data_IF_696101566015
#
_entry.id   IF_696101566015
#
_cell.length_a   1.000
_cell.length_b   1.000
_cell.length_c   1.000
_cell.angle_alpha   90.00
_cell.angle_beta   90.00
_cell.angle_gamma   90.00
#
_symmetry.space_group_name_H-M   'P 1'
#
loop_
_entity.id
_entity.type
_entity.pdbx_description
1 polymer ?
#
# COMPACT_ATOMS: atom_id res chain seq x y z
N UNK A 1 -28.44 -20.03 -21.37
CA UNK A 1 -29.18 -19.72 -20.15
C UNK A 1 -27.74 -18.81 -20.01
N UNK A 2 -28.59 -17.51 -19.30
CA UNK A 2 -27.61 -16.73 -18.38
C UNK A 2 -27.35 -16.77 -17.39
N UNK A 3 -25.78 -16.99 -17.08
CA UNK A 3 -25.45 -17.76 -15.45
C UNK A 3 -26.15 -16.70 -14.89
N UNK A 4 -26.78 -17.58 -13.59
CA UNK A 4 -27.36 -16.64 -12.21
C UNK A 4 -25.62 -16.17 -11.70
N UNK A 5 -25.28 -15.03 -11.70
CA UNK A 5 -24.56 -14.42 -11.75
C UNK A 5 -24.52 -14.07 -9.86
N UNK A 6 -25.85 -13.76 -9.07
CA UNK A 6 -25.60 -13.79 -7.93
C UNK A 6 -25.36 -14.75 -6.96
N UNK A 7 -25.29 -16.17 -7.26
CA UNK A 7 -24.96 -17.63 -6.47
C UNK A 7 -24.16 -18.42 -7.69
N UNK A 8 -22.73 -18.50 -7.88
CA UNK A 8 -22.09 -19.83 -8.75
C UNK A 8 -21.99 -20.98 -7.88
N UNK A 9 -22.58 -21.90 -8.72
CA UNK A 9 -22.86 -23.53 -8.36
C UNK A 9 -22.39 -23.64 -7.18
N UNK A 10 -20.45 -23.40 -7.38
CA UNK A 10 -19.63 -24.28 -6.18
C UNK A 10 -18.74 -23.02 -6.16
N UNK A 11 -18.47 -22.98 -4.67
CA UNK A 11 -17.46 -22.62 -4.20
C UNK A 11 -16.44 -22.72 -3.54
N UNK A 12 -16.29 -24.24 -2.80
CA UNK A 12 -15.62 -25.09 -2.93
C UNK A 12 -14.05 -24.91 -3.06
N UNK A 13 -13.69 -24.68 -4.50
CA UNK A 13 -12.38 -24.90 -5.49
C UNK A 13 -11.47 -23.41 -4.95
N UNK A 14 -12.17 -22.45 -4.49
CA UNK A 14 -11.75 -21.09 -4.78
C UNK A 14 -11.38 -20.90 -3.19
N UNK A 15 -9.93 -21.17 -2.49
CA UNK A 15 -9.18 -20.74 -1.57
C UNK A 15 -9.16 -19.43 -1.62
N UNK A 16 -10.03 -18.49 -0.78
CA UNK A 16 -10.22 -16.98 -0.80
C UNK A 16 -8.91 -16.42 0.06
N UNK A 17 -8.05 -15.44 -0.85
CA UNK A 17 -6.98 -15.31 0.49
C UNK A 17 -7.69 -14.19 1.63
N UNK A 18 -7.11 -13.77 2.63
CA UNK A 18 -6.95 -13.03 3.77
C UNK A 18 -8.80 -13.49 4.38
N UNK A 19 -9.21 -14.55 4.04
CA UNK A 19 -10.84 -14.33 4.22
C UNK A 19 -11.47 -15.85 5.16
N UNK A 20 -12.11 -15.04 5.76
CA UNK A 20 -12.74 -16.19 6.63
C UNK A 20 -13.78 -17.02 5.98
N UNK A 21 -13.03 -18.17 5.10
CA UNK A 21 -13.90 -18.92 3.92
C UNK A 21 -14.81 -19.53 4.48
N UNK A 22 -14.83 -19.82 5.53
CA UNK A 22 -16.44 -20.68 6.16
C UNK A 22 -17.71 -19.55 6.35
N UNK A 23 -17.87 -18.69 7.01
CA UNK A 23 -18.22 -17.70 7.13
C UNK A 23 -18.73 -16.88 5.13
N UNK A 24 -17.65 -16.56 4.79
CA UNK A 24 -17.91 -15.86 3.30
C UNK A 24 -18.84 -17.08 2.52
N UNK A 25 -18.77 -18.28 2.47
CA UNK A 25 -19.19 -19.22 1.51
C UNK A 25 -20.38 -19.76 2.20
N UNK A 26 -20.99 -19.44 3.53
CA UNK A 26 -22.25 -19.28 4.02
C UNK A 26 -23.14 -18.13 3.35
N UNK A 27 -22.42 -17.22 3.73
CA UNK A 27 -23.10 -15.56 2.77
C UNK A 27 -22.53 -14.96 2.25
N UNK A 28 -22.71 -15.25 0.99
CA UNK A 28 -21.08 -14.96 -0.05
C UNK A 28 -21.90 -13.23 -0.28
N UNK A 29 -20.48 -12.87 -0.47
CA UNK A 29 -20.85 -10.66 -0.81
C UNK A 29 -20.30 -10.83 -2.37
N UNK A 30 -20.68 -11.01 -3.26
CA UNK A 30 -20.84 -10.97 -4.63
C UNK A 30 -20.65 -9.36 -5.51
N UNK A 31 -19.70 -9.20 -6.37
CA UNK A 31 -19.79 -8.10 -6.92
C UNK A 31 -19.59 -8.55 -8.15
N UNK A 32 -20.38 -8.22 -9.48
CA UNK A 32 -20.67 -8.99 -10.66
C UNK A 32 -20.37 -7.22 -11.17
N UNK A 33 -20.19 -6.20 -11.17
CA UNK A 33 -19.70 -5.29 -11.77
C UNK A 33 -19.22 -3.79 -11.04
N UNK A 34 -18.89 -3.00 -11.64
CA UNK A 34 -18.38 -1.73 -10.75
C UNK A 34 -17.90 -0.78 -11.80
N UNK A 35 -18.48 0.73 -11.22
CA UNK A 35 -18.28 2.29 -12.14
C UNK A 35 -18.49 3.32 -10.93
N UNK A 36 -17.33 4.20 -11.59
CA UNK A 36 -16.68 5.23 -10.61
C UNK A 36 -16.66 4.87 -9.27
N UNK A 37 -17.49 5.33 -8.73
CA UNK A 37 -17.54 4.68 -6.90
C UNK A 37 -18.42 3.72 -6.47
N UNK A 38 -18.90 2.93 -7.20
CA UNK A 38 -19.42 2.15 -7.21
C UNK A 38 -19.34 0.69 -7.35
N UNK A 39 -19.41 -0.68 -6.52
CA UNK A 39 -19.75 -2.03 -7.11
C UNK A 39 -21.25 -2.07 -7.14
N UNK A 40 -21.61 -3.42 -8.11
CA UNK A 40 -22.98 -3.49 -8.33
C UNK A 40 -22.72 -5.11 -7.58
N UNK A 41 -24.14 -5.61 -6.49
CA UNK A 41 -23.57 -6.79 -6.03
C UNK A 41 -24.74 -7.66 -7.23
N UNK A 42 -24.81 -8.83 -6.91
CA UNK A 42 -25.46 -10.06 -7.93
C UNK A 42 -27.34 -9.83 -8.08
N UNK A 43 -27.81 -9.39 -7.06
CA UNK A 43 -28.87 -9.09 -6.84
C UNK A 43 -29.44 -7.43 -7.47
N UNK A 44 -28.20 -6.56 -7.91
CA UNK A 44 -28.33 -5.50 -8.43
C UNK A 44 -27.83 -4.05 -7.25
N UNK A 45 -27.66 -4.43 -6.29
CA UNK A 45 -27.49 -3.15 -5.16
C UNK A 45 -26.43 -2.52 -5.40
N UNK A 46 -26.71 -0.63 -5.37
CA UNK A 46 -25.20 -0.23 -5.41
C UNK A 46 -24.56 -0.11 -3.88
N UNK A 47 -22.74 -0.52 -4.05
CA UNK A 47 -22.36 -0.58 -2.77
C UNK A 47 -21.05 0.42 -2.99
N UNK A 48 -21.24 1.72 -2.17
CA UNK A 48 -20.42 2.75 -2.44
C UNK A 48 -19.09 2.35 -1.59
N UNK A 49 -17.68 1.95 -2.51
CA UNK A 49 -16.54 1.82 -2.08
C UNK A 49 -15.64 2.70 -1.47
N UNK A 50 -15.75 2.59 -0.41
CA UNK A 50 -15.08 3.51 0.80
C UNK A 50 -13.79 3.15 1.10
N UNK A 51 -13.21 2.23 0.02
CA UNK A 51 -11.56 1.65 0.01
C UNK A 51 -11.00 1.49 -1.10
N UNK A 52 -11.22 2.23 -2.09
CA UNK A 52 -10.66 1.95 -3.61
C UNK A 52 -10.09 0.44 -3.64
N UNK A 53 -11.21 -0.55 -3.59
CA UNK A 53 -10.84 -1.84 -2.96
C UNK A 53 -10.14 -3.03 -2.50
N UNK A 54 -8.78 -2.58 -2.51
CA UNK A 54 -8.13 -2.96 -1.66
C UNK A 54 -7.02 -2.32 -1.66
N UNK A 55 -7.34 -0.26 -1.43
CA UNK A 55 -6.05 0.69 -1.70
C UNK A 55 -6.00 0.90 -3.05
N UNK A 56 -6.36 0.53 -3.85
CA UNK A 56 -5.83 -0.03 -5.71
C UNK A 56 -6.36 0.87 -6.63
N UNK A 57 -7.83 1.25 -6.51
CA UNK A 57 -8.63 1.24 -7.53
C UNK A 57 -8.77 3.70 -7.38
N UNK A 58 -7.46 4.04 -7.27
CA UNK A 58 -7.49 5.36 -6.81
C UNK A 58 -8.41 6.10 -7.77
N UNK A 59 -8.26 6.13 -8.96
CA UNK A 59 -9.12 6.67 -10.37
C UNK A 59 -10.70 6.51 -10.47
N UNK A 60 -11.05 5.55 -9.61
CA UNK A 60 -12.12 4.90 -9.53
C UNK A 60 -12.61 3.37 -10.35
N UNK A 61 -13.80 3.40 -10.27
CA UNK A 61 -13.80 1.93 -11.15
C UNK A 61 -14.46 2.05 -12.79
N UNK A 62 -13.54 1.10 -13.69
CA UNK A 62 -14.02 1.04 -15.13
C UNK A 62 -13.65 2.18 -15.94
N UNK A 63 -12.54 2.89 -15.86
CA UNK A 63 -12.11 4.04 -16.43
C UNK A 63 -11.69 3.73 -17.75
N UNK A 64 -13.06 4.17 -18.89
CA UNK A 64 -13.01 4.39 -20.27
C UNK A 64 -11.56 4.21 -20.69
N UNK A 65 -10.79 4.99 -20.78
CA UNK A 65 -9.39 5.40 -21.14
C UNK A 65 -8.76 3.92 -20.84
N UNK A 66 -8.15 3.58 -19.78
CA UNK A 66 -7.96 2.63 -19.06
C UNK A 66 -8.17 0.88 -19.55
N UNK A 67 -9.23 1.44 -19.45
CA UNK A 67 -10.22 -0.31 -20.19
C UNK A 67 -9.52 -0.12 -21.53
N UNK A 68 -9.58 0.61 -22.33
CA UNK A 68 -9.50 1.06 -23.55
C UNK A 68 -8.30 0.89 -24.17
N UNK A 69 -6.85 1.50 -23.53
CA UNK A 69 -5.66 1.35 -23.57
C UNK A 69 -5.12 -0.70 -23.11
N UNK A 70 -5.69 -1.45 -22.44
CA UNK A 70 -6.04 -2.66 -22.01
C UNK A 70 -6.15 -3.76 -23.36
N UNK A 71 -7.73 -2.89 -23.96
CA UNK A 71 -7.99 -3.85 -25.32
C UNK A 71 -7.43 -3.76 -26.18
N UNK A 72 -7.06 -2.63 -26.86
CA UNK A 72 -6.28 -2.03 -27.41
C UNK A 72 -5.05 -3.04 -27.31
N UNK A 73 -3.93 -3.01 -26.83
CA UNK A 73 -2.66 -3.55 -26.37
C UNK A 73 -2.95 -5.09 -25.99
N UNK A 74 -4.11 -5.75 -25.94
CA UNK A 74 -4.33 -7.53 -26.02
C UNK A 74 -4.39 -7.73 -27.59
N UNK A 75 -4.97 -6.80 -28.52
CA UNK A 75 -4.75 -6.81 -29.62
C UNK A 75 -3.88 -6.81 -30.36
N UNK A 76 -2.69 -5.65 -30.07
CA UNK A 76 -1.29 -5.20 -30.95
C UNK A 76 -0.18 -6.42 -30.30
N UNK A 77 0.14 -6.78 -28.73
CA UNK A 77 1.11 -7.44 -28.27
C UNK A 77 0.68 -7.75 -26.62
N UNK A 78 0.27 -8.77 -26.37
CA UNK A 78 -0.42 -9.76 -25.47
C UNK A 78 1.06 -9.53 -24.37
N UNK A 79 2.05 -10.56 -25.02
CA UNK A 79 3.29 -10.58 -24.01
C UNK A 79 4.16 -10.27 -24.72
N UNK A 80 5.57 -10.02 -24.08
CA UNK A 80 6.68 -10.00 -24.77
C UNK A 80 8.15 -10.09 -23.56
N UNK A 81 8.97 -11.25 -23.88
CA UNK A 81 9.79 -11.77 -23.14
C UNK A 81 10.49 -10.09 -22.06
N UNK A 82 10.29 -10.09 -21.52
CA UNK A 82 11.24 -9.07 -20.23
C UNK A 82 12.59 -9.37 -19.81
N UNK A 83 13.08 -10.76 -20.47
CA UNK A 83 14.55 -10.93 -20.47
C UNK A 83 15.14 -11.17 -21.69
N UNK A 84 16.39 -10.36 -22.26
CA UNK A 84 17.17 -10.09 -23.45
C UNK A 84 16.47 -9.25 -24.45
N UNK A 85 14.65 -8.73 -24.17
CA UNK A 85 13.83 -8.58 -25.14
C UNK A 85 13.47 -7.35 -24.49
N UNK A 86 12.13 -6.45 -24.98
CA UNK A 86 11.61 -5.31 -24.50
C UNK A 86 10.67 -4.69 -25.73
N UNK A 87 9.43 -3.93 -24.67
CA UNK A 87 8.79 -3.18 -25.90
C UNK A 87 8.74 -1.89 -25.61
N UNK A 88 8.31 -0.56 -26.45
CA UNK A 88 8.20 0.17 -26.47
C UNK A 88 7.51 1.06 -24.76
N UNK A 89 6.36 0.49 -24.56
CA UNK A 89 5.36 0.75 -23.81
C UNK A 89 5.97 0.40 -22.36
N UNK A 90 6.77 -0.23 -22.36
CA UNK A 90 7.51 -0.51 -20.30
C UNK A 90 8.52 0.63 -20.05
N UNK A 91 9.61 0.87 -21.34
CA UNK A 91 10.36 1.89 -21.06
C UNK A 91 9.47 3.58 -21.14
N UNK A 92 8.72 3.25 -22.14
CA UNK A 92 7.39 4.51 -21.66
C UNK A 92 6.74 4.94 -20.24
N UNK A 93 6.56 3.76 -19.69
CA UNK A 93 6.08 3.83 -19.01
C UNK A 93 7.01 4.00 -17.09
N UNK A 94 8.28 3.33 -17.46
CA UNK A 94 9.44 3.89 -16.98
C UNK A 94 10.00 5.16 -16.71
N UNK A 95 9.98 5.72 -17.62
CA UNK A 95 9.68 6.96 -17.84
C UNK A 95 9.14 7.74 -17.09
N UNK A 96 7.61 7.98 -17.71
CA UNK A 96 6.66 8.64 -17.13
C UNK A 96 6.35 8.51 -15.75
N UNK A 97 6.90 7.30 -14.92
CA UNK A 97 6.98 6.91 -13.53
C UNK A 97 7.87 7.68 -12.97
N UNK A 98 9.15 7.55 -13.48
CA UNK A 98 10.63 8.69 -12.81
C UNK A 98 9.85 10.13 -13.19
N UNK A 99 9.65 10.75 -13.98
CA UNK A 99 8.93 11.82 -14.05
C UNK A 99 7.96 12.13 -13.58
N UNK A 100 7.08 11.63 -13.11
CA UNK A 100 6.19 11.77 -11.70
C UNK A 100 6.90 11.80 -10.31
N UNK A 101 7.68 10.72 -9.91
CA UNK A 101 8.24 10.19 -8.80
C UNK A 101 9.39 11.48 -8.33
N UNK A 102 8.95 11.61 -6.73
CA UNK A 102 10.41 12.77 -6.19
C UNK A 102 11.86 12.10 -6.48
N UNK A 103 12.51 13.54 -7.24
CA UNK A 103 14.02 13.69 -7.25
C UNK A 103 14.76 12.61 -5.55
N UNK A 104 15.83 12.02 -5.69
CA UNK A 104 16.36 11.59 -6.92
C UNK A 104 15.97 10.06 -7.12
N UNK A 105 14.93 9.66 -7.28
CA UNK A 105 14.50 8.67 -8.29
C UNK A 105 14.76 8.58 -9.60
N UNK A 106 15.47 7.78 -10.13
CA UNK A 106 16.01 7.96 -11.42
C UNK A 106 15.14 6.65 -12.26
N UNK A 107 15.89 5.32 -11.48
CA UNK A 107 15.51 3.90 -12.31
C UNK A 107 14.48 3.02 -11.75
N UNK A 108 13.62 2.76 -12.68
CA UNK A 108 12.77 1.94 -12.29
C UNK A 108 12.53 0.14 -12.45
N UNK A 109 12.42 -0.73 -11.92
CA UNK A 109 12.74 -2.09 -11.83
C UNK A 109 11.01 -3.15 -11.88
N UNK A 110 10.95 -3.24 -12.82
CA UNK A 110 9.06 -3.63 -12.95
C UNK A 110 8.84 -4.71 -11.83
N UNK A 111 7.72 -5.36 -11.66
CA UNK A 111 7.53 -6.62 -10.76
C UNK A 111 5.76 -6.80 -11.02
N UNK A 112 5.29 -7.44 -10.65
CA UNK A 112 4.02 -8.10 -10.81
C UNK A 112 3.49 -7.64 -9.19
N UNK A 113 3.42 -7.44 -8.38
CA UNK A 113 2.63 -6.87 -7.31
C UNK A 113 4.04 -5.91 -6.11
N UNK A 114 3.12 -5.29 -4.85
CA UNK A 114 3.91 -4.97 -3.94
C UNK A 114 4.92 -5.93 -3.31
N UNK A 115 4.49 -7.03 -2.76
CA UNK A 115 4.67 -8.19 -2.27
C UNK A 115 6.37 -8.44 -2.83
N UNK A 116 6.22 -8.65 -4.66
CA UNK A 116 7.44 -8.71 -5.27
C UNK A 116 8.11 -7.27 -5.24
N UNK A 117 7.79 -6.27 -5.76
CA UNK A 117 8.34 -5.02 -5.55
C UNK A 117 9.17 -4.66 -3.75
N UNK A 118 8.80 -5.04 -2.94
CA UNK A 118 9.47 -5.58 -1.20
C UNK A 118 10.66 -6.09 -1.83
N UNK A 119 10.63 -7.72 -1.87
CA UNK A 119 11.46 -8.72 -2.16
C UNK A 119 12.56 -7.89 -3.29
N UNK A 120 12.00 -7.64 -3.80
CA UNK A 120 13.18 -6.64 -5.08
C UNK A 120 13.98 -5.74 -4.39
N UNK A 121 13.29 -4.32 -3.88
CA UNK A 121 14.17 -4.04 -3.10
C UNK A 121 14.98 -4.43 -2.25
N UNK A 122 14.35 -5.11 -0.90
CA UNK A 122 15.67 -5.79 -0.27
C UNK A 122 16.60 -6.75 -0.81
N UNK A 123 16.80 -7.19 -1.80
CA UNK A 123 17.68 -7.78 -2.46
C UNK A 123 18.71 -6.78 -3.50
N UNK A 124 17.87 -5.67 -3.89
CA UNK A 124 19.17 -4.85 -4.62
C UNK A 124 19.65 -3.99 -3.12
N UNK A 125 19.20 -4.14 -1.87
CA UNK A 125 19.78 -3.28 -1.00
C UNK A 125 21.10 -4.13 -1.01
N UNK A 126 20.99 -5.38 -0.50
CA UNK A 126 21.94 -6.59 0.02
C UNK A 126 23.01 -6.04 -1.34
N UNK A 127 22.36 -6.15 -2.38
CA UNK A 127 23.21 -6.70 -3.53
C UNK A 127 24.45 -5.17 -4.13
N UNK A 128 23.28 -3.93 -3.86
CA UNK A 128 24.24 -2.89 -3.70
C UNK A 128 25.31 -2.86 -2.88
N UNK A 129 25.12 -3.03 -1.63
CA UNK A 129 25.57 -3.16 -0.49
C UNK A 129 27.37 -3.64 -1.07
N UNK A 130 27.08 -4.83 -1.37
CA UNK A 130 28.49 -6.05 -1.93
C UNK A 130 28.93 -4.84 -3.26
N UNK A 131 28.34 -4.77 -4.20
CA UNK A 131 28.61 -4.15 -5.53
C UNK A 131 29.67 -3.07 -4.75
N UNK A 132 29.51 -2.46 -3.78
CA UNK A 132 30.25 -1.21 -3.40
C UNK A 132 31.45 -1.59 -2.40
N UNK A 133 31.04 -2.89 -2.25
CA UNK A 133 32.88 -3.44 -1.25
C UNK A 133 32.21 -3.81 -0.16
N UNK A 134 31.29 -3.66 0.15
CA UNK A 134 29.75 -3.76 1.69
C UNK A 134 29.75 -5.21 2.43
N UNK A 135 30.41 -6.30 1.58
CA UNK A 135 29.69 -6.96 1.31
C UNK A 135 29.00 -7.84 2.53
N UNK A 136 29.47 -6.93 3.94
CA UNK A 136 28.73 -7.55 5.62
C UNK A 136 27.58 -7.30 5.45
N UNK A 137 27.25 -5.82 4.92
CA UNK A 137 25.83 -5.54 5.06
C UNK A 137 24.62 -6.37 4.87
N UNK A 138 24.15 -7.26 5.43
CA UNK A 138 23.14 -8.17 5.21
C UNK A 138 21.64 -8.26 5.69
N UNK A 139 22.34 -7.32 7.27
CA UNK A 139 21.07 -7.63 7.89
C UNK A 139 20.13 -6.35 7.72
N UNK A 140 18.66 -6.41 7.53
CA UNK A 140 17.27 -6.00 7.53
C UNK A 140 16.64 -5.71 8.82
N UNK A 141 16.21 -3.86 8.68
CA UNK A 141 15.52 -3.57 9.90
C UNK A 141 14.47 -3.38 8.94
N UNK A 142 13.23 -3.98 9.93
CA UNK A 142 11.23 -3.59 9.64
C UNK A 142 10.90 -2.97 10.52
N UNK A 143 10.08 -2.53 10.84
CA UNK A 143 8.66 -1.95 12.18
C UNK A 143 7.52 -3.12 12.26
N UNK A 144 7.31 -3.07 13.65
CA UNK A 144 6.63 -3.38 14.44
C UNK A 144 5.16 -3.10 13.50
N UNK A 145 3.86 -3.56 13.27
CA UNK A 145 2.76 -3.51 12.96
C UNK A 145 3.13 -2.99 11.34
N UNK A 146 4.16 -3.46 10.49
CA UNK A 146 4.81 -2.70 9.27
C UNK A 146 3.89 -4.19 8.61
N UNK A 147 3.44 -3.79 7.22
CA UNK A 147 3.05 -4.58 6.18
C UNK A 147 3.58 -4.46 5.05
N UNK A 148 4.62 -5.81 4.43
CA UNK A 148 5.33 -5.23 3.22
C UNK A 148 5.40 -6.65 2.50
N UNK A 149 3.72 -7.10 2.25
CA UNK A 149 3.10 -7.93 1.14
C UNK A 149 3.41 -9.78 1.96
N UNK A 150 3.34 -10.58 1.24
CA UNK A 150 3.30 -11.94 1.82
C UNK A 150 4.58 -12.64 1.51
N UNK A 151 5.74 -12.57 1.02
CA UNK A 151 6.75 -13.46 1.17
C UNK A 151 7.71 -13.44 1.39
N UNK A 152 8.17 -14.17 1.72
CA UNK A 152 9.54 -14.59 3.07
C UNK A 152 9.75 -13.21 3.52
N UNK A 153 10.83 -12.31 2.56
CA UNK A 153 11.46 -11.31 2.73
C UNK A 153 10.23 -10.24 3.11
N UNK A 154 9.28 -9.77 2.72
CA UNK A 154 8.64 -9.35 3.27
C UNK A 154 7.45 -9.07 4.23
N UNK A 155 7.09 -11.08 4.90
CA UNK A 155 6.71 -11.00 6.31
C UNK A 155 7.69 -11.15 7.40
N UNK A 156 9.60 -11.10 6.56
CA UNK A 156 10.38 -11.21 7.74
C UNK A 156 10.47 -9.62 8.73
N UNK A 157 10.58 -8.51 7.24
CA UNK A 157 10.93 -7.59 7.85
C UNK A 157 9.61 -6.73 8.26
N UNK A 158 8.40 -7.55 8.05
CA UNK A 158 6.96 -6.79 8.17
C UNK A 158 6.77 -7.05 9.86
N UNK A 159 5.83 -6.70 10.90
CA UNK A 159 5.04 -6.65 11.95
C UNK A 159 4.17 -7.20 12.41
N UNK A 160 3.41 -7.65 11.40
CA UNK A 160 2.01 -8.45 11.67
C UNK A 160 2.21 -9.47 12.04
N UNK A 161 1.78 -10.29 13.27
CA UNK A 161 1.70 -11.36 14.23
C UNK A 161 1.31 -12.59 13.35
N UNK A 162 0.28 -12.19 12.71
CA UNK A 162 -0.63 -13.42 12.14
C UNK A 162 -0.15 -13.66 10.71
N UNK A 163 0.49 -12.67 9.99
CA UNK A 163 1.78 -12.99 8.85
C UNK A 163 2.64 -13.59 9.17
N UNK A 164 3.34 -13.98 11.17
CA UNK A 164 4.94 -14.17 10.58
C UNK A 164 4.09 -15.64 11.32
N UNK A 165 3.67 -15.73 12.70
CA UNK A 165 3.42 -16.80 13.39
C UNK A 165 3.09 -18.25 12.68
N UNK A 166 2.80 -18.42 11.53
CA UNK A 166 2.36 -19.59 11.04
C UNK A 166 3.05 -20.16 9.86
N UNK A 167 4.16 -19.45 9.63
CA UNK A 167 5.14 -19.88 8.63
C UNK A 167 7.07 -20.20 9.37
N UNK A 168 6.82 -20.64 10.76
CA UNK A 168 7.92 -20.91 11.46
C UNK A 168 9.38 -19.72 11.28
N UNK A 169 10.17 -20.42 11.08
CA UNK A 169 11.76 -19.32 11.02
C UNK A 169 11.68 -18.77 9.92
N UNK A 170 11.56 -17.35 10.39
CA UNK A 170 12.15 -16.73 9.46
C UNK A 170 13.49 -16.36 8.58
N UNK A 171 13.46 -15.10 7.99
CA UNK A 171 14.87 -14.66 7.76
C UNK A 171 15.88 -14.44 8.89
N UNK A 172 16.81 -15.32 8.46
CA UNK A 172 17.80 -14.44 9.89
C UNK A 172 18.32 -12.95 9.68
N UNK A 173 19.07 -12.51 10.52
CA UNK A 173 19.34 -11.34 10.15
C UNK A 173 18.41 -10.10 10.00
N UNK A 174 17.31 -10.20 10.73
CA UNK A 174 16.27 -8.94 10.55
C UNK A 174 16.23 -8.92 12.40
N UNK A 175 16.25 -7.04 12.26
CA UNK A 175 15.32 -6.69 13.58
C UNK A 175 14.39 -5.71 13.39
N UNK A 176 13.36 -5.03 14.58
CA UNK A 176 12.37 -4.41 14.06
C UNK A 176 12.49 -3.25 14.97
N UNK A 177 12.16 -1.86 14.42
CA UNK A 177 11.18 -0.97 15.74
C UNK A 177 10.26 -1.21 15.73
N UNK A 178 10.09 -0.08 16.88
CA UNK A 178 8.99 -0.10 17.59
C UNK A 178 7.74 0.19 17.00
N UNK A 179 6.55 0.04 16.99
CA UNK A 179 5.83 1.02 15.90
C UNK A 179 5.02 2.28 16.53
N UNK A 180 5.09 3.54 15.97
CA UNK A 180 4.24 4.82 16.21
C UNK A 180 3.12 4.81 16.89
N UNK A 181 2.27 3.88 16.97
CA UNK A 181 0.68 3.78 17.49
C UNK A 181 1.39 4.31 19.02
N UNK A 182 0.72 5.37 19.63
CA UNK A 182 0.91 6.06 21.19
C UNK A 182 -0.60 6.34 21.10
N UNK A 183 -1.64 5.51 21.51
CA UNK A 183 -2.96 6.21 22.11
C UNK A 183 -3.11 7.10 23.01
N UNK A 184 -2.07 6.95 24.26
CA UNK A 184 -2.18 7.29 25.69
C UNK A 184 -1.89 8.99 25.24
N UNK A 185 -1.21 9.37 24.34
CA UNK A 185 -0.31 10.84 23.77
C UNK A 185 -0.89 11.32 22.42
N UNK A 186 -1.51 10.16 21.91
CA UNK A 186 -1.99 10.81 20.08
C UNK A 186 -3.59 10.45 19.74
N UNK A 187 -4.00 9.65 20.60
CA UNK A 187 -5.87 9.52 20.31
C UNK A 187 -6.37 10.46 19.71
N UNK A 188 -6.63 10.44 18.76
CA UNK A 188 -7.94 11.63 17.83
C UNK A 188 -6.83 12.85 17.32
N UNK A 189 -5.81 12.75 17.26
CA UNK A 189 -4.57 13.58 16.55
C UNK A 189 -5.13 13.95 14.83
N UNK A 190 -5.59 14.77 14.42
CA UNK A 190 -5.72 14.76 13.14
C UNK A 190 -4.42 15.26 12.49
N UNK A 191 -4.14 14.48 11.34
CA UNK A 191 -2.83 14.67 10.60
C UNK A 191 -1.80 13.47 11.43
N UNK A 192 -0.58 14.60 11.47
CA UNK A 192 0.70 14.02 12.14
C UNK A 192 0.33 13.90 13.51
N UNK A 193 0.59 13.00 14.59
CA UNK A 193 0.90 13.45 15.56
C UNK A 193 2.24 13.97 16.42
N UNK A 194 1.77 14.82 17.52
CA UNK A 194 3.20 15.75 17.66
C UNK A 194 4.67 14.58 18.87
N UNK A 195 3.50 12.95 19.39
CA UNK A 195 4.49 12.65 20.20
C UNK A 195 5.36 11.13 19.51
N UNK A 196 6.33 10.70 19.79
CA UNK A 196 7.13 10.07 19.13
C UNK A 196 7.75 9.83 18.40
N UNK A 197 8.51 10.81 18.03
CA UNK A 197 10.00 11.16 17.01
C UNK A 197 10.83 10.64 18.02
N UNK A 198 11.38 10.65 18.85
CA UNK A 198 12.31 9.69 19.35
C UNK A 198 12.32 8.30 19.55
N UNK A 199 10.89 7.52 18.87
CA UNK A 199 11.34 5.89 18.41
C UNK A 199 11.62 5.67 17.51
N UNK A 200 12.71 6.92 16.32
CA UNK A 200 12.93 6.78 15.47
C UNK A 200 14.81 6.19 16.29
N UNK A 201 14.95 6.56 17.81
CA UNK A 201 16.18 6.32 18.23
C UNK A 201 16.62 4.91 18.32
N UNK A 202 15.71 4.13 18.41
CA UNK A 202 15.83 2.56 17.74
C UNK A 202 16.81 2.09 17.39
N UNK A 203 16.49 3.13 16.33
CA UNK A 203 17.90 2.39 15.68
C UNK A 203 19.25 2.61 15.63
N UNK A 204 19.78 3.90 16.68
CA UNK A 204 20.65 3.93 16.99
C UNK A 204 21.23 2.34 17.90
N UNK A 205 20.20 2.54 19.05
CA UNK A 205 20.54 1.19 19.68
C UNK A 205 20.39 -0.40 18.65
N UNK A 206 19.90 -0.68 17.72
CA UNK A 206 20.29 -1.48 16.91
C UNK A 206 21.56 -1.40 16.47
N UNK A 207 22.23 -0.23 15.60
CA UNK A 207 23.17 0.26 15.18
C UNK A 207 24.40 -0.24 16.01
N UNK A 208 23.89 0.07 17.35
CA UNK A 208 25.06 -0.26 18.20
C UNK A 208 25.31 -1.75 18.88
N UNK A 209 24.06 -2.31 18.65
CA UNK A 209 24.48 -3.83 19.26
C UNK A 209 24.82 -4.71 18.22
N UNK A 210 24.90 -4.48 16.39
CA UNK A 210 24.95 -5.41 15.69
C UNK A 210 26.48 -4.89 14.82
N UNK A 211 26.92 -2.98 15.02
CA UNK A 211 27.60 -2.35 14.12
C UNK A 211 26.98 -1.92 13.02
N UNK A 212 27.20 -0.27 12.32
CA UNK A 212 26.64 -0.36 11.26
C UNK A 212 27.01 -1.03 10.06
N UNK A 213 28.45 -1.71 10.16
CA UNK A 213 29.01 -2.08 8.78
C UNK A 213 28.14 -3.50 8.63
N UNK A 214 27.45 -4.31 9.47
CA UNK A 214 26.59 -5.38 9.10
C UNK A 214 24.90 -4.96 8.43
N UNK A 215 24.70 -3.85 8.83
CA UNK A 215 22.82 -3.47 8.11
C UNK A 215 23.01 -3.30 6.66
N UNK A 216 22.23 -3.60 5.78
CA UNK A 216 22.22 -2.87 4.30
C UNK A 216 20.89 -2.10 4.58
N UNK A 217 19.66 -2.35 5.03
CA UNK A 217 18.76 -1.39 4.55
C UNK A 217 17.83 -1.74 5.90
N UNK A 218 17.05 -0.32 5.98
CA UNK A 218 15.70 0.23 6.89
C UNK A 218 14.78 0.40 6.26
N UNK A 219 13.46 -0.45 6.44
CA UNK A 219 11.98 -0.91 5.39
C UNK A 219 11.04 -0.49 6.22
N UNK A 220 10.09 1.11 5.79
CA UNK A 220 9.30 1.33 6.43
C UNK A 220 8.09 1.51 5.46
N UNK A 221 6.68 1.17 5.84
CA UNK A 221 5.84 2.41 5.26
C UNK A 221 5.75 3.86 5.96
N UNK A 222 5.88 4.67 4.69
CA UNK A 222 5.94 6.28 5.59
C UNK A 222 4.47 6.44 6.48
N UNK A 223 3.83 6.00 6.24
CA UNK A 223 2.51 5.81 6.87
C UNK A 223 1.70 4.31 7.08
N UNK A 224 1.75 3.33 8.09
CA UNK A 224 0.90 2.19 7.93
C UNK A 224 0.27 1.68 7.47
N UNK A 225 -0.34 1.96 6.56
CA UNK A 225 -1.56 1.71 6.25
C UNK A 225 -2.61 0.69 6.71
N UNK A 226 -1.97 -0.68 5.81
CA UNK A 226 -2.75 -2.06 6.25
C UNK A 226 -3.14 -2.52 7.78
N UNK A 227 -2.07 -2.28 9.13
CA UNK A 227 -2.30 -2.45 10.25
C UNK A 227 -3.11 -0.83 10.86
N UNK A 228 -3.93 -0.20 10.20
CA UNK A 228 -4.70 0.43 10.91
C UNK A 228 -4.31 1.92 10.50
N UNK A 229 -3.97 2.33 9.85
CA UNK A 229 -3.94 3.85 9.40
C UNK A 229 -2.53 4.39 10.41
N UNK A 230 -1.87 3.90 10.92
CA UNK A 230 -0.78 4.43 11.52
C UNK A 230 -0.12 5.69 10.97
N UNK A 231 0.20 6.82 11.88
CA UNK A 231 0.72 8.19 11.13
C UNK A 231 1.75 8.08 12.14
N UNK A 232 3.07 8.31 11.03
CA UNK A 232 4.26 9.04 11.30
C UNK A 232 4.25 10.09 12.51
N UNK A 233 4.69 10.24 13.87
CA UNK A 233 4.89 11.05 14.27
C UNK A 233 5.53 12.86 13.59
N UNK A 234 5.85 13.86 13.77
CA UNK A 234 6.55 14.89 13.63
C UNK A 234 7.89 14.47 14.16
N UNK A 235 8.85 14.60 13.27
CA UNK A 235 10.41 14.33 12.93
C UNK A 235 10.77 12.75 13.23
N UNK A 236 9.58 11.78 12.89
CA UNK A 236 10.14 10.42 13.19
C UNK A 236 10.32 10.02 11.78
N UNK A 237 10.27 10.21 10.41
CA UNK A 237 10.86 10.15 9.17
C UNK A 237 12.40 10.71 9.34
N UNK A 238 12.39 11.93 9.49
CA UNK A 238 13.50 12.74 9.24
C UNK A 238 14.70 12.28 9.68
N UNK A 239 14.39 11.89 11.23
CA UNK A 239 15.17 11.29 12.20
C UNK A 239 16.15 10.13 11.57
N UNK A 240 14.66 8.94 11.07
CA UNK A 240 15.29 7.86 10.74
C UNK A 240 16.38 8.14 9.31
N UNK A 241 16.28 8.91 8.33
CA UNK A 241 16.79 9.43 7.36
C UNK A 241 17.80 9.63 7.85
N UNK A 242 18.23 10.82 8.86
CA UNK A 242 19.51 11.58 9.37
C UNK A 242 20.20 10.09 9.62
N UNK A 243 20.08 9.04 10.51
CA UNK A 243 20.68 8.00 11.30
C UNK A 243 20.91 7.06 9.93
N UNK A 244 20.50 6.72 9.39
CA UNK A 244 20.43 5.93 8.01
C UNK A 244 21.84 6.38 7.56
N UNK A 245 21.62 8.00 6.84
CA UNK A 245 22.19 8.84 6.45
C UNK A 245 23.88 8.68 6.95
N UNK A 246 23.87 8.87 8.32
CA UNK A 246 24.74 9.16 9.18
C UNK A 246 26.01 7.67 9.17
N UNK A 247 24.78 6.39 9.00
CA UNK A 247 25.78 5.17 8.96
C UNK A 247 25.64 4.40 7.93
N UNK A 248 26.18 5.17 6.63
CA UNK A 248 25.66 4.52 5.19
C UNK A 248 24.37 2.90 5.12
N UNK A 249 23.55 3.34 5.89
CA UNK A 249 21.99 2.21 5.43
C UNK A 249 21.15 2.82 4.54
N UNK A 250 20.68 1.97 3.78
CA UNK A 250 19.76 2.40 2.77
C UNK A 250 18.30 2.79 3.31
N UNK A 251 17.58 3.89 3.28
CA UNK A 251 16.09 3.76 3.45
C UNK A 251 15.27 3.59 2.88
N UNK A 252 14.34 2.57 2.80
CA UNK A 252 13.42 2.35 1.65
C UNK A 252 12.10 2.17 2.45
N UNK A 253 11.37 3.24 1.24
CA UNK A 253 9.98 3.61 1.83
C UNK A 253 9.12 2.86 1.04
N UNK A 254 8.06 2.01 1.80
CA UNK A 254 7.11 0.98 1.01
C UNK A 254 5.81 2.03 0.79
N UNK A 255 5.66 2.51 -0.30
CA UNK A 255 4.86 3.50 -1.12
C UNK A 255 3.23 2.86 -1.83
N UNK A 256 3.50 1.53 -1.48
CA UNK A 256 2.29 0.71 -2.30
C UNK A 256 0.95 1.26 -1.42
N UNK A 257 0.94 1.91 -0.85
CA UNK A 257 -0.54 2.13 -0.16
C UNK A 257 -0.38 3.91 -0.39
N UNK A 258 0.63 4.53 -0.21
CA UNK A 258 0.84 6.16 -0.29
C UNK A 258 1.11 6.85 -1.20
N UNK A 259 1.36 5.95 -2.06
CA UNK A 259 1.51 6.87 -3.52
C UNK A 259 0.41 6.86 -4.13
N UNK A 260 0.49 7.31 -5.69
CA UNK A 260 -0.22 7.69 -6.45
C UNK A 260 -1.79 8.52 -5.70
N UNK A 261 -1.03 9.94 -4.96
CA UNK A 261 -2.17 10.69 -4.71
C UNK A 261 -2.79 10.18 -3.33
N UNK A 262 -2.76 9.30 -2.69
CA UNK A 262 -3.88 8.94 -1.67
C UNK A 262 -3.06 9.76 -0.44
N UNK A 263 -2.02 10.67 -0.30
CA UNK A 263 -2.18 11.64 0.72
C UNK A 263 -1.99 13.07 -0.07
N UNK A 264 -2.12 13.46 -1.34
CA UNK A 264 -2.39 14.66 -1.92
C UNK A 264 -1.39 15.27 -2.83
N UNK A 265 -0.35 14.14 -2.85
CA UNK A 265 0.78 14.26 -3.73
C UNK A 265 0.68 12.93 -4.25
N UNK A 266 2.60 13.02 -5.22
CA UNK A 266 2.17 11.74 -5.79
C UNK A 266 2.66 11.15 -4.63
N UNK A 267 3.60 11.29 -4.09
CA UNK A 267 3.99 10.01 -3.24
C UNK A 267 4.59 10.40 -1.61
N UNK A 268 4.50 9.83 -0.71
CA UNK A 268 4.68 10.22 0.48
C UNK A 268 5.63 10.56 1.11
N UNK A 269 6.64 10.27 0.18
CA UNK A 269 8.10 10.91 0.15
C UNK A 269 8.31 12.38 0.19
N UNK A 270 7.16 12.88 -0.91
CA UNK A 270 7.12 14.40 -1.27
C UNK A 270 6.20 14.86 0.02
N UNK A 271 4.97 14.17 0.32
CA UNK A 271 4.43 14.28 1.59
C UNK A 271 5.20 14.63 2.41
N UNK A 272 5.66 14.30 3.25
CA UNK A 272 6.73 14.18 4.15
C UNK A 272 7.82 14.98 4.31
N UNK A 273 8.47 15.50 2.81
CA UNK A 273 9.63 16.24 2.49
C UNK A 273 10.74 15.18 2.86
N UNK A 274 10.88 13.76 2.93
CA UNK A 274 11.87 13.24 3.28
C UNK A 274 12.29 12.04 2.18
N UNK A 275 13.03 11.88 1.76
CA UNK A 275 13.67 10.83 0.52
C UNK A 275 14.82 10.06 0.71
N UNK A 276 13.85 8.65 0.35
CA UNK A 276 14.54 7.31 0.45
C UNK A 276 15.46 7.02 -0.40
N UNK A 277 16.09 6.01 -0.23
CA UNK A 277 17.08 5.89 -1.31
C UNK A 277 16.27 4.75 -2.49
N UNK A 278 15.15 3.89 -1.70
CA UNK A 278 14.37 3.11 -2.96
C UNK A 278 12.73 3.78 -2.39
N UNK A 279 12.05 3.31 -3.72
CA UNK A 279 10.55 3.11 -2.92
C UNK A 279 9.86 2.18 -4.16
N UNK A 280 9.19 1.70 -3.07
CA UNK A 280 8.36 0.43 -3.41
C UNK A 280 7.08 0.72 -4.14
N UNK A 281 6.49 0.76 -4.95
CA UNK A 281 4.98 0.88 -5.74
C UNK A 281 4.25 -0.44 -6.08
N UNK A 282 2.98 -0.23 -5.98
CA UNK A 282 2.20 -1.43 -7.24
C UNK A 282 0.83 -0.50 -7.33
N UNK A 283 -0.08 -1.01 -6.89
CA UNK A 283 -1.66 -1.09 -6.86
C UNK A 283 -2.15 0.56 -7.86
N UNK A 284 -1.98 1.68 -7.15
CA UNK A 284 -2.67 2.80 -7.59
C UNK A 284 -1.69 3.00 -9.05
N UNK A 285 -0.82 2.18 -9.43
CA UNK A 285 0.04 2.49 -10.46
C UNK A 285 -0.53 1.91 -11.65
N UNK A 286 -1.60 0.56 -11.47
CA UNK A 286 -2.25 0.40 -12.53
C UNK A 286 -3.84 0.71 -12.58
N UNK A 287 -4.11 1.32 -11.23
CA UNK A 287 -5.36 1.38 -11.16
C UNK A 287 -6.53 -0.35 -10.71
N UNK A 288 -5.33 -0.54 -10.20
CA UNK A 288 -5.87 -2.35 -9.51
C UNK A 288 -6.31 -3.14 -10.92
N UNK A 289 -6.42 -2.69 -11.87
CA UNK A 289 -6.94 -3.65 -13.12
C UNK A 289 -6.31 -4.63 -13.61
N UNK A 290 -4.82 -4.26 -13.70
CA UNK A 290 -4.10 -5.11 -13.81
C UNK A 290 -2.83 -5.66 -12.95
N UNK A 291 -2.60 -6.66 -12.39
CA UNK A 291 -1.08 -6.72 -11.27
C UNK A 291 0.12 -5.92 -12.25
N UNK A 292 0.72 -5.46 -11.37
CA UNK A 292 1.86 -4.78 -11.31
C UNK A 292 2.69 -4.22 -10.26
N UNK A 293 3.96 -3.75 -9.74
CA UNK A 293 4.42 -3.18 -9.26
C UNK A 293 5.91 -2.82 -9.55
N UNK A 294 5.77 -1.62 -8.84
CA UNK A 294 8.31 -1.44 -9.46
C UNK A 294 8.44 -1.01 -8.11
N UNK A 295 10.06 -0.98 -8.32
CA UNK A 295 10.91 0.03 -7.35
C UNK A 295 11.45 0.62 -8.07
N UNK A 296 11.42 2.04 -7.42
CA UNK A 296 11.97 3.39 -7.95
C UNK A 296 13.54 3.12 -7.11
N UNK A 297 14.68 3.45 -8.01
CA UNK A 297 16.04 3.40 -7.35
C UNK A 297 16.66 4.98 -7.68
N UNK A 298 17.60 5.45 -6.79
CA UNK A 298 18.57 6.71 -7.22
C UNK A 298 19.54 6.33 -8.02
N UNK A 299 19.86 7.31 -9.00
CA UNK A 299 21.01 6.69 -9.94
C UNK A 299 22.00 5.77 -9.16
N UNK A 300 22.58 6.04 -8.07
CA UNK A 300 23.77 5.91 -7.07
C UNK A 300 23.67 4.68 -7.11
N UNK A 301 22.26 3.72 -7.25
CA UNK A 301 22.14 2.85 -6.66
C UNK A 301 22.34 1.96 -7.87
N UNK A 302 21.47 2.05 -8.97
CA UNK A 302 21.50 1.73 -9.98
C UNK A 302 22.57 1.80 -10.94
N UNK A 303 23.80 2.99 -10.78
CA UNK A 303 25.03 2.91 -11.04
C UNK A 303 25.66 1.82 -10.86
N UNK A 304 26.11 1.59 -9.58
CA UNK A 304 26.92 0.50 -8.57
C UNK A 304 26.84 -0.84 -9.41
N UNK A 305 26.06 -1.43 -10.02
CA UNK A 305 25.42 -2.37 -10.85
C UNK A 305 26.22 -2.48 -11.95
N UNK A 306 26.08 -1.27 -12.66
CA UNK A 306 26.84 -0.79 -13.91
C UNK A 306 28.26 -1.12 -14.78
N UNK A 307 28.65 -2.30 -13.75
CA UNK A 307 30.21 -2.68 -14.06
C UNK A 307 30.64 -3.99 -14.54
N UNK A 308 31.63 -4.03 -15.10
CA UNK A 308 32.02 -5.25 -15.76
C UNK A 308 32.14 -4.63 -17.08
N UNK A 309 32.02 -6.76 -17.75
CA UNK A 309 31.79 -6.58 -19.61
C UNK A 309 30.45 -6.75 -20.01
N UNK A 310 29.92 -6.09 -20.60
CA UNK A 310 28.59 -5.54 -21.14
C UNK A 310 27.74 -6.06 -21.51
N UNK A 311 28.30 -7.53 -21.70
CA UNK A 311 27.31 -9.12 -22.14
C UNK A 311 27.25 -9.46 -21.19
N UNK A 312 27.45 -9.00 -19.97
CA UNK A 312 27.21 -10.09 -18.72
C UNK A 312 26.12 -9.14 -17.69
N UNK A 313 25.04 -10.40 -17.52
CA UNK A 313 23.69 -9.46 -16.64
C UNK A 313 24.18 -8.93 -15.18
N UNK A 314 23.89 -7.72 -14.83
CA UNK A 314 24.98 -6.95 -13.90
C UNK A 314 23.62 -7.13 -12.48
N UNK A 315 22.70 -7.67 -12.63
CA UNK A 315 21.99 -7.93 -11.64
C UNK A 315 20.85 -9.15 -11.80
N UNK A 316 21.65 -10.40 -11.09
CA UNK A 316 21.06 -10.84 -11.82
C UNK A 316 19.27 -11.33 -11.17
N UNK A 317 18.51 -10.93 -11.32
CA UNK A 317 16.94 -11.17 -10.77
C UNK A 317 16.27 -10.33 -11.73
N UNK A 318 15.12 -11.01 -11.97
CA UNK A 318 14.29 -10.29 -12.64
C UNK A 318 12.95 -11.76 -12.78
N UNK A 319 11.43 -11.42 -13.08
CA UNK A 319 10.61 -11.86 -13.50
C UNK A 319 9.29 -12.40 -14.79
N UNK A 320 8.97 -13.38 -14.75
CA UNK A 320 8.62 -13.35 -16.30
C UNK A 320 7.54 -12.42 -16.76
N UNK A 321 6.81 -11.84 -16.20
CA UNK A 321 6.06 -10.93 -16.31
C UNK A 321 6.48 -9.31 -16.09
N UNK A 322 7.76 -9.51 -15.73
CA UNK A 322 8.35 -7.36 -15.43
C UNK A 322 7.87 -7.03 -16.53
N UNK A 323 7.20 -5.27 -16.61
CA UNK A 323 6.91 -4.78 -17.68
C UNK A 323 5.86 -5.41 -18.85
N UNK A 324 5.56 -6.14 -17.92
CA UNK A 324 3.96 -6.79 -19.27
C UNK A 324 3.30 -5.77 -19.95
N UNK A 325 3.32 -6.19 -20.95
CA UNK A 325 2.76 -5.22 -22.24
C UNK A 325 1.12 -4.52 -21.82
N UNK A 326 0.45 -5.66 -21.30
CA UNK A 326 -0.79 -4.74 -20.99
C UNK A 326 -0.76 -4.16 -19.38
N UNK A 327 -0.03 -4.47 -18.35
CA UNK A 327 0.21 -3.44 -17.25
C UNK A 327 0.96 -2.56 -17.50
N UNK A 328 2.07 -2.56 -18.65
CA UNK A 328 2.17 -1.12 -18.92
C UNK A 328 1.39 -0.24 -19.87
N UNK A 329 0.67 -0.64 -20.50
CA UNK A 329 -0.97 0.18 -21.42
C UNK A 329 -1.41 0.64 -20.39
N UNK A 330 -1.99 -0.22 -19.19
CA UNK A 330 -3.02 0.45 -18.15
C UNK A 330 -2.12 1.36 -17.31
N UNK A 331 -1.36 1.17 -16.66
CA UNK A 331 -0.14 2.21 -16.21
C UNK A 331 0.09 3.18 -16.80
N UNK A 332 0.24 3.19 -17.96
CA UNK A 332 0.28 4.18 -18.92
C UNK A 332 -1.05 5.45 -18.83
N UNK A 333 -1.84 4.84 -19.23
CA UNK A 333 -3.24 5.36 -19.28
C UNK A 333 -3.69 5.41 -17.62
N UNK A 334 -3.40 4.90 -16.49
CA UNK A 334 -3.46 5.43 -15.37
C UNK A 334 -2.96 6.46 -14.92
N UNK A 335 -1.83 6.48 -15.20
CA UNK A 335 -0.82 8.19 -15.08
C UNK A 335 -1.38 9.55 -15.85
N UNK A 336 -1.71 9.04 -16.76
CA UNK A 336 -2.79 10.00 -17.61
C UNK A 336 -3.78 10.57 -17.41
N UNK A 337 -4.68 9.14 -17.08
CA UNK A 337 -5.83 9.80 -16.04
C UNK A 337 -5.73 10.51 -14.75
N UNK A 338 -4.76 10.29 -13.97
CA UNK A 338 -4.38 10.98 -12.54
C UNK A 338 -4.16 12.68 -12.82
N UNK A 339 -3.43 12.57 -14.25
CA UNK A 339 -2.93 13.83 -14.71
C UNK A 339 -4.21 14.82 -15.20
N UNK A 340 -4.97 14.24 -15.89
CA UNK A 340 -6.23 14.98 -16.16
C UNK A 340 -7.33 15.47 -16.07
N UNK A 341 -7.50 14.50 -14.35
CA UNK A 341 -8.53 14.35 -14.12
C UNK A 341 -8.15 15.66 -12.25
N UNK A 342 -6.54 15.97 -12.72
CA UNK A 342 -5.75 16.66 -11.60
C UNK A 342 -6.16 15.92 -9.93
N UNK A 343 -6.32 14.41 -9.86
CA UNK A 343 -6.90 13.42 -8.95
C UNK A 343 -5.98 14.11 -7.83
N UNK A 344 -4.79 14.35 -7.92
CA UNK A 344 -3.85 14.63 -6.40
C UNK A 344 -4.20 16.05 -5.72
N UNK A 345 -3.90 16.70 -6.87
CA UNK A 345 -4.97 18.25 -6.11
C UNK A 345 -6.22 17.88 -5.61
N UNK A 346 -7.46 17.46 -6.09
CA UNK A 346 -8.55 17.01 -5.46
C UNK A 346 -8.25 16.43 -4.39
N UNK A 347 -7.26 15.44 -4.30
CA UNK A 347 -7.44 14.64 -2.78
C UNK A 347 -7.04 15.52 -1.69
N UNK A 348 -5.85 16.37 -2.29
CA UNK A 348 -5.24 17.40 -0.93
C UNK A 348 -6.74 17.97 -0.65
N UNK A 349 -7.62 19.00 -2.34
CA UNK A 349 -8.82 19.81 -1.68
C UNK A 349 -9.69 19.50 -0.58
N UNK A 350 -9.63 17.68 -1.04
CA UNK A 350 -10.48 17.38 -0.12
C UNK A 350 -10.65 16.85 1.14
N UNK A 351 -9.04 17.03 1.15
CA UNK A 351 -8.04 16.25 2.86
C UNK A 351 -9.24 16.94 4.20
N UNK A 352 -9.29 18.16 4.23
CA UNK A 352 -9.98 18.86 5.22
C UNK A 352 -11.60 18.45 5.60
N UNK A 353 -12.37 18.31 4.47
CA UNK A 353 -13.85 17.38 4.80
C UNK A 353 -13.75 16.34 4.90
N UNK A 354 -12.70 15.26 4.28
CA UNK A 354 -12.85 14.17 5.05
C UNK A 354 -12.57 14.10 6.36
N UNK A 355 -11.54 15.14 7.03
CA UNK A 355 -11.14 14.76 8.32
C UNK A 355 -12.04 14.89 9.27
N UNK A 356 -13.05 16.34 8.76
CA UNK A 356 -14.16 16.68 9.88
C UNK A 356 -15.33 15.65 9.75
N UNK A 357 -15.49 15.22 8.58
CA UNK A 357 -16.41 13.98 8.57
C UNK A 357 -15.68 12.79 9.59
N UNK A 358 -15.16 12.36 8.96
CA UNK A 358 -14.21 11.22 9.88
C UNK A 358 -14.02 11.49 11.70
N UNK A 359 -13.74 12.60 12.02
CA UNK A 359 -13.34 13.14 13.34
C UNK A 359 -14.82 13.34 13.95
N UNK A 360 -16.10 13.38 13.30
CA UNK A 360 -17.45 13.55 13.34
C UNK A 360 -17.76 12.13 13.78
N UNK A 361 -17.34 11.17 13.95
CA UNK A 361 -17.28 10.07 14.44
C UNK A 361 -17.10 9.57 15.94
N UNK A 362 -16.10 10.85 16.97
CA UNK A 362 -15.67 10.63 17.70
C UNK A 362 -16.30 10.31 18.85
N UNK A 363 -17.51 10.95 18.95
CA UNK A 363 -18.57 10.56 20.06
C UNK A 363 -19.46 9.56 20.02
N UNK A 364 -18.99 8.26 18.81
CA UNK A 364 -20.23 7.12 19.15
C UNK A 364 -19.26 6.44 19.61
N UNK A 365 -20.42 5.35 20.04
CA UNK A 365 -20.17 4.25 20.85
C UNK A 365 -18.70 3.52 20.69
N UNK A 366 -18.14 3.05 21.71
CA UNK A 366 -17.22 2.35 21.32
C UNK A 366 -15.81 2.48 20.49
N UNK A 367 -16.16 4.02 20.09
CA UNK A 367 -14.71 4.67 19.23
C UNK A 367 -13.59 5.26 20.60
N UNK A 368 -12.56 4.65 20.14
CA UNK A 368 -11.34 4.86 21.57
C UNK A 368 -10.07 5.70 20.61
N UNK A 369 -10.20 5.66 19.04
CA UNK A 369 -9.30 6.55 18.20
C UNK A 369 -9.74 7.00 17.13
N UNK A 370 -9.14 7.95 16.45
CA UNK A 370 -9.39 8.38 14.99
C UNK A 370 -8.27 8.93 14.47
N UNK A 371 -7.46 8.29 13.55
CA UNK A 371 -6.69 8.90 12.63
C UNK A 371 -6.70 9.11 11.31
N UNK A 372 -6.54 10.23 10.62
CA UNK A 372 -6.31 10.40 9.65
C UNK A 372 -4.93 11.07 8.45
N UNK A 373 -4.96 11.23 7.43
CA UNK A 373 -4.13 12.19 6.48
C UNK A 373 -4.55 11.99 5.11
N UNK A 374 -4.49 13.26 4.27
CA UNK A 374 -5.02 12.98 2.87
C UNK A 374 -6.70 12.49 2.83
N UNK A 375 -6.48 11.47 1.81
CA UNK A 375 -7.94 10.78 1.71
C UNK A 375 -7.95 9.43 2.16
N UNK A 376 -7.36 9.03 3.35
CA UNK A 376 -7.27 7.93 4.20
C UNK A 376 -7.95 7.89 5.70
N UNK A 377 -8.30 6.97 6.53
CA UNK A 377 -8.31 7.02 8.04
C UNK A 377 -8.97 6.36 8.64
N UNK A 378 -8.70 6.13 9.80
CA UNK A 378 -8.91 5.05 10.53
C UNK A 378 -9.95 5.31 11.80
N UNK A 379 -10.75 4.50 12.00
CA UNK A 379 -11.91 4.13 13.36
C UNK A 379 -11.26 2.97 14.13
N UNK A 380 -10.45 3.41 15.30
CA UNK A 380 -10.32 2.43 16.53
C UNK A 380 -11.52 1.89 17.45
N UNK A 381 -12.19 1.06 17.16
CA UNK A 381 -13.06 0.32 18.03
C UNK A 381 -12.63 -0.18 19.39
N UNK A 382 -12.89 0.01 20.34
CA UNK A 382 -13.11 -0.83 21.83
C UNK A 382 -13.05 -2.53 21.41
N UNK A 383 -11.99 -3.35 21.82
CA UNK A 383 -12.85 -4.54 21.32
C UNK A 383 -13.30 -5.24 22.57
N UNK A 384 -13.98 -6.44 22.23
CA UNK A 384 -14.60 -7.50 23.07
C UNK A 384 -13.97 -7.82 23.91
N UNK A 385 -13.75 -8.14 24.99
CA UNK A 385 -13.59 -9.03 26.23
C UNK A 385 -13.50 -10.57 25.60
N UNK A 386 -12.50 -10.78 25.21
CA UNK A 386 -12.63 -12.30 24.86
C UNK A 386 -13.29 -12.43 23.15
N UNK A 387 -13.11 -11.70 22.49
CA UNK A 387 -13.79 -11.71 21.72
C UNK A 387 -13.42 -10.70 20.48
N UNK A 388 -11.94 -10.29 20.31
CA UNK A 388 -11.19 -9.53 20.03
C UNK A 388 -11.56 -9.33 17.95
N UNK A 389 -11.47 -8.37 17.52
CA UNK A 389 -12.14 -7.72 16.31
C UNK A 389 -13.85 -8.16 15.77
N UNK A 390 -14.05 -8.56 16.93
CA UNK A 390 -15.52 -9.09 16.54
C UNK A 390 -16.94 -7.57 16.37
N UNK A 391 -16.21 -7.12 16.84
CA UNK A 391 -17.12 -5.46 16.46
C UNK A 391 -17.09 -4.68 15.45
N UNK A 392 -15.57 -5.07 14.84
CA UNK A 392 -15.41 -4.17 13.65
C UNK A 392 -15.45 -5.05 12.19
N UNK A 393 -15.91 -6.25 12.74
CA UNK A 393 -16.36 -7.62 11.51
C UNK A 393 -17.84 -7.31 11.85
N UNK A 394 -18.44 -7.23 12.56
CA UNK A 394 -19.84 -6.56 12.44
C UNK A 394 -20.56 -5.52 11.96
N UNK A 395 -19.49 -4.68 12.19
CA UNK A 395 -19.67 -2.78 11.73
C UNK A 395 -19.17 -3.21 9.82
N UNK A 396 -18.05 -4.02 9.81
CA UNK A 396 -18.21 -4.14 8.37
C UNK A 396 -19.22 -4.91 7.76
N UNK A 397 -19.97 -6.10 7.98
CA UNK A 397 -21.09 -6.41 7.36
C UNK A 397 -22.10 -5.42 7.15
N UNK A 398 -22.73 -4.36 8.68
CA UNK A 398 -23.37 -4.14 8.93
C UNK A 398 -23.59 -2.76 7.58
N UNK A 399 -22.26 -2.25 7.61
CA UNK A 399 -21.93 -0.86 6.34
C UNK A 399 -22.16 -1.77 5.12
N UNK A 400 -22.13 -2.91 4.48
CA UNK A 400 -21.98 -3.74 3.32
C UNK A 400 -23.49 -3.96 2.91
N UNK A 401 -24.08 -4.56 3.89
CA UNK A 401 -25.89 -4.47 4.22
C UNK A 401 -26.82 -3.06 3.50
N UNK A 402 -25.89 -1.98 4.54
CA UNK A 402 -26.73 -0.37 4.13
C UNK A 402 -25.69 0.11 2.73
N UNK A 403 -24.79 -0.88 2.32
CA UNK A 403 -24.31 -0.11 0.96
C UNK A 403 -23.11 0.60 0.80
N UNK A 404 -22.94 0.20 1.98
CA UNK A 404 -21.06 0.92 1.69
C UNK A 404 -20.39 -0.43 2.19
N UNK A 405 -18.92 -0.41 1.44
CA UNK A 405 -17.80 -1.11 1.64
C UNK A 405 -16.88 -0.17 2.53
N UNK A 406 -16.27 -1.03 4.12
CA UNK A 406 -15.48 -0.44 4.48
C UNK A 406 -14.36 -1.64 4.77
N UNK A 407 -13.39 -1.46 5.13
CA UNK A 407 -12.25 -2.50 5.54
C UNK A 407 -11.96 -2.62 7.21
N UNK A 408 -11.77 -3.87 7.29
CA UNK A 408 -11.16 -3.64 9.10
C UNK A 408 -9.97 -4.46 9.04
N UNK A 409 -9.17 -3.93 9.89
CA UNK A 409 -7.83 -4.89 10.56
C UNK A 409 -7.67 -4.64 12.07
N UNK A 410 -8.11 -5.95 12.81
CA UNK A 410 -8.13 -6.13 14.08
C UNK A 410 -9.84 -5.42 14.51
N UNK A 411 -9.79 -4.57 15.23
CA UNK A 411 -10.70 -3.86 16.04
C UNK A 411 -10.61 -2.21 15.55
N UNK A 412 -9.80 -2.35 14.52
CA UNK A 412 -9.51 -0.97 13.30
C UNK A 412 -10.29 -0.77 12.13
N UNK A 413 -11.28 -0.09 12.07
CA UNK A 413 -11.96 0.68 10.84
C UNK A 413 -11.20 1.22 9.64
N UNK A 414 -10.41 0.88 8.61
CA UNK A 414 -9.71 1.73 7.74
C UNK A 414 -10.78 1.82 6.16
N UNK A 415 -10.38 3.56 6.01
CA UNK A 415 -11.14 3.84 4.82
C UNK A 415 -10.36 4.99 3.74
N UNK A 416 -10.34 4.52 2.78
CA UNK A 416 -9.85 5.07 1.67
C UNK A 416 -10.32 5.05 0.24
N UNK A 417 -11.30 5.93 0.07
CA UNK A 417 -12.41 5.76 -0.98
C UNK A 417 -11.10 6.31 -2.29
N UNK A 418 -11.73 5.71 -3.53
CA UNK A 418 -10.87 6.34 -4.85
C UNK A 418 -11.15 7.82 -4.72
N UNK A 419 -10.26 8.60 -5.43
CA UNK A 419 -9.94 9.92 -5.51
C UNK A 419 -11.18 10.70 -5.69
N UNK A 420 -12.07 10.29 -6.97
CA UNK A 420 -12.60 10.42 -7.47
C UNK A 420 -14.05 11.24 -6.58
N UNK A 421 -13.96 10.70 -5.62
CA UNK A 421 -14.67 10.91 -3.99
C UNK A 421 -15.46 12.00 -4.46
N UNK A 422 -17.21 12.70 -3.66
CA UNK A 422 -17.63 13.77 -3.80
C UNK A 422 -17.74 13.73 -2.54
N UNK A 423 -18.18 15.24 -1.97
CA UNK A 423 -18.76 15.84 -0.76
C UNK A 423 -20.18 15.10 -0.10
N UNK A 424 -21.03 14.08 -1.59
CA UNK A 424 -22.14 13.62 -0.47
C UNK A 424 -21.60 12.35 -0.41
N UNK A 425 -20.94 11.66 -1.58
CA UNK A 425 -20.60 10.53 -1.24
C UNK A 425 -19.97 10.22 0.25
N UNK A 426 -19.24 11.40 0.59
CA UNK A 426 -18.26 10.99 1.85
C UNK A 426 -19.51 11.78 3.06
N UNK A 427 -20.24 12.26 2.87
CA UNK A 427 -21.34 12.32 3.76
C UNK A 427 -22.47 11.23 4.10
N UNK A 428 -22.59 10.27 2.59
CA UNK A 428 -23.31 8.97 2.83
C UNK A 428 -22.06 8.12 3.78
N UNK A 429 -20.66 7.83 3.19
CA UNK A 429 -19.79 6.70 3.80
C UNK A 429 -20.16 7.21 5.36
N UNK A 430 -19.74 8.65 5.87
CA UNK A 430 -19.68 8.82 7.25
C UNK A 430 -20.84 8.72 7.77
N UNK A 431 -22.10 9.10 7.45
CA UNK A 431 -23.60 9.17 7.61
C UNK A 431 -24.16 7.42 8.43
N UNK A 432 -23.60 6.62 7.06
CA UNK A 432 -23.66 4.90 7.27
C UNK A 432 -22.92 4.57 8.45
N UNK A 433 -21.74 4.57 8.72
CA UNK A 433 -20.89 4.22 9.40
C UNK A 433 -21.07 4.97 10.78
N UNK A 434 -21.63 6.19 11.03
CA UNK A 434 -21.87 6.57 12.24
C UNK A 434 -23.70 5.33 12.80
N UNK A 435 -24.69 5.47 11.83
CA UNK A 435 -26.00 4.45 12.15
C UNK A 435 -24.93 3.10 12.78
N UNK A 436 -24.19 2.39 12.25
CA UNK A 436 -23.87 1.66 12.29
C UNK A 436 -23.06 1.16 13.31
N UNK A 437 -22.55 2.29 13.98
CA UNK A 437 -21.67 2.35 15.28
C UNK A 437 -22.68 2.91 16.34
N UNK A 438 -23.58 3.71 16.39
CA UNK A 438 -24.66 4.03 16.78
C UNK A 438 -25.42 2.63 17.76
N UNK A 439 -25.72 1.55 16.68
CA UNK A 439 -26.65 0.30 16.62
C UNK A 439 -25.52 -1.20 17.25
N UNK A 440 -24.58 -1.13 17.61
CA UNK A 440 -23.38 -1.82 17.51
C UNK A 440 -23.16 -2.01 19.60
N UNK A 441 -23.28 -2.98 19.87
CA UNK A 441 -22.93 -3.49 21.19
C UNK A 441 -21.95 -3.40 21.71
#
# INVERSE_FOLDING_TARGET
>A
MALDRSNPNDLSAFWMPFTANRQFKQTPRMFVAAEGMHYTTGDGRQVLDGTAGLWCCNAGHKRPKIVEAIQAQAAELDYAPAFQMGHPKAFELATRLRDMAPEPMEHVFFTNSGSESVETALKIAIAYQRAIGQGTRTRLIGRERGYHGVNFGGISVGGIVNNRKFFGTLMTGVDHLPHTHLPDQNAFTRGQPEHGAYLAEDLERIVALHGPETIAAVIVEPMAGSTGVLMPPKGYLERLRAICTQHGILLIFDEVITGFGRLGSSFGAEHFGVMPDMITCAKGLTNGVIPMGAVLATKQIHDAFMTGPEHLIELFHGYTYSGNPMAAAAGLATLETYREDGLFERAADLASYWEDGLHSLRDCPHVIDIRNMGLIGAVELEPIAGEPTKRAFQAFLDCYEKGVLIRTTGDIIAMSPPLIIEKPQIDQLFGTLRDVLMALD
#
